data_IF_915377842591
#
_entry.id   IF_915377842591
#
_cell.length_a   1.000
_cell.length_b   1.000
_cell.length_c   1.000
_cell.angle_alpha   90.00
_cell.angle_beta   90.00
_cell.angle_gamma   90.00
#
_symmetry.space_group_name_H-M   'P 1'
#
loop_
_entity.id
_entity.type
_entity.pdbx_description
1 polymer ?
#
# COMPACT_ATOMS: atom_id res chain seq x y z
N UNK A 1 -52.01 6.69 -34.97
CA UNK A 1 -52.87 7.52 -36.58
C UNK A 1 -53.24 8.80 -35.67
N UNK A 2 -52.99 9.93 -36.70
CA UNK A 2 -53.60 11.50 -36.18
C UNK A 2 -52.33 12.83 -36.60
N UNK A 3 -52.92 13.22 -37.41
CA UNK A 3 -52.40 14.13 -38.52
C UNK A 3 -53.61 14.81 -39.26
N UNK A 4 -53.87 16.15 -39.47
CA UNK A 4 -52.92 17.26 -39.42
C UNK A 4 -53.15 18.65 -38.72
N UNK A 5 -52.22 19.23 -39.42
CA UNK A 5 -52.19 21.12 -39.86
C UNK A 5 -52.48 21.93 -38.69
N UNK A 6 -51.45 22.99 -38.21
CA UNK A 6 -51.27 24.30 -38.11
C UNK A 6 -52.57 25.20 -38.18
N UNK A 7 -52.26 26.09 -37.78
CA UNK A 7 -52.54 27.68 -38.51
C UNK A 7 -51.39 28.78 -37.67
N UNK A 8 -51.36 29.83 -38.51
CA UNK A 8 -50.18 31.27 -37.84
C UNK A 8 -51.15 32.18 -37.86
N UNK A 9 -50.87 33.10 -36.74
CA UNK A 9 -50.68 34.65 -36.65
C UNK A 9 -50.38 34.81 -35.32
N UNK A 10 -49.59 36.59 -35.33
CA UNK A 10 -49.42 37.16 -34.51
C UNK A 10 -50.15 38.59 -34.80
N UNK A 11 -50.42 39.41 -34.13
CA UNK A 11 -49.79 40.14 -33.06
C UNK A 11 -50.12 40.75 -31.97
N UNK A 12 -50.19 40.98 -30.85
CA UNK A 12 -50.10 42.39 -29.61
C UNK A 12 -48.46 42.59 -28.89
N UNK A 13 -48.39 43.84 -28.61
CA UNK A 13 -46.84 44.65 -28.05
C UNK A 13 -47.11 44.70 -26.86
N UNK A 14 -46.09 44.77 -25.88
CA UNK A 14 -45.69 44.88 -24.50
C UNK A 14 -45.50 46.70 -24.48
N UNK A 15 -45.68 46.94 -23.00
CA UNK A 15 -45.02 48.21 -22.39
C UNK A 15 -45.54 47.86 -21.11
N UNK A 16 -44.65 48.98 -20.24
CA UNK A 16 -43.43 49.18 -20.42
C UNK A 16 -42.50 49.33 -19.04
N UNK A 17 -41.67 48.89 -18.88
CA UNK A 17 -40.51 49.26 -17.55
C UNK A 17 -38.98 49.81 -18.25
N UNK A 18 -38.67 51.22 -18.54
CA UNK A 18 -37.56 51.97 -19.01
C UNK A 18 -36.57 52.76 -17.67
N UNK A 19 -34.89 52.31 -18.25
CA UNK A 19 -34.07 51.91 -19.03
C UNK A 19 -32.75 52.58 -18.50
N UNK A 20 -31.84 52.43 -19.08
CA UNK A 20 -30.71 53.11 -19.33
C UNK A 20 -29.54 53.21 -18.18
N UNK A 21 -28.11 53.09 -18.37
CA UNK A 21 -27.29 52.98 -19.28
C UNK A 21 -25.73 52.22 -19.03
N UNK A 22 -25.16 51.63 -19.57
CA UNK A 22 -24.92 51.09 -20.96
C UNK A 22 -23.95 52.35 -21.62
N UNK A 23 -22.97 51.72 -21.40
CA UNK A 23 -21.34 52.01 -22.89
C UNK A 23 -20.87 50.62 -22.30
N UNK A 24 -19.95 50.10 -23.28
CA UNK A 24 -19.61 49.50 -24.44
C UNK A 24 -18.10 50.75 -24.45
N UNK A 25 -16.76 50.55 -25.64
CA UNK A 25 -17.21 49.35 -26.43
C UNK A 25 -15.77 48.22 -26.94
N UNK A 26 -15.81 47.41 -27.19
CA UNK A 26 -14.83 46.59 -27.97
C UNK A 26 -13.74 46.96 -28.76
N UNK A 27 -12.49 46.89 -28.51
CA UNK A 27 -11.54 46.46 -29.67
C UNK A 27 -9.78 46.04 -29.36
N UNK A 28 -9.93 44.48 -29.95
CA UNK A 28 -8.72 43.90 -30.50
C UNK A 28 -7.33 44.84 -30.39
N UNK A 29 -5.98 43.47 -29.90
CA UNK A 29 -4.46 43.35 -30.33
C UNK A 29 -3.92 44.41 -30.01
N UNK A 30 -2.46 44.25 -29.32
CA UNK A 30 -1.21 44.37 -29.49
C UNK A 30 -0.28 43.40 -28.31
N UNK A 31 1.09 43.53 -28.81
CA UNK A 31 2.08 42.78 -27.87
C UNK A 31 2.87 44.05 -27.65
N UNK A 32 4.17 44.05 -26.70
CA UNK A 32 5.18 44.53 -26.33
C UNK A 32 5.21 45.68 -26.42
N UNK A 33 6.05 46.01 -25.12
CA UNK A 33 7.37 46.43 -25.07
C UNK A 33 8.08 47.15 -23.70
N UNK A 34 9.07 47.77 -23.37
CA UNK A 34 9.92 48.54 -21.95
C UNK A 34 9.81 48.05 -20.78
N UNK A 35 10.39 47.57 -20.25
CA UNK A 35 11.86 47.73 -20.01
C UNK A 35 11.76 48.72 -18.43
N UNK A 36 12.73 48.48 -17.48
CA UNK A 36 13.66 49.19 -16.90
C UNK A 36 13.31 50.55 -16.52
N UNK A 37 13.30 50.15 -14.63
CA UNK A 37 13.73 51.48 -14.16
C UNK A 37 14.52 51.01 -12.64
N UNK A 38 15.55 51.64 -12.11
CA UNK A 38 16.10 51.47 -10.70
C UNK A 38 15.45 51.60 -9.84
N UNK A 39 15.86 50.78 -8.57
CA UNK A 39 14.68 51.28 -7.39
C UNK A 39 15.54 52.50 -6.70
N UNK A 40 14.56 52.43 -5.54
CA UNK A 40 15.43 53.62 -4.10
C UNK A 40 14.64 52.62 -2.51
N UNK A 41 15.94 52.46 -2.10
CA UNK A 41 14.85 52.16 -0.22
C UNK A 41 14.95 52.68 0.89
N UNK A 42 13.51 52.89 1.27
CA UNK A 42 13.36 53.24 2.03
C UNK A 42 12.79 52.43 3.20
N UNK A 43 12.85 52.47 5.11
CA UNK A 43 11.86 52.00 6.11
C UNK A 43 10.85 51.95 6.14
N UNK A 44 10.12 51.20 6.61
CA UNK A 44 9.46 51.57 8.28
C UNK A 44 9.05 50.29 8.60
N UNK A 45 8.61 50.00 9.81
CA UNK A 45 8.45 48.73 10.64
C UNK A 45 6.85 49.16 11.06
N UNK A 46 6.12 47.47 11.16
CA UNK A 46 5.34 47.57 12.14
C UNK A 46 5.11 46.21 11.83
N UNK A 47 5.20 45.75 13.07
CA UNK A 47 4.72 44.57 13.64
C UNK A 47 2.74 44.11 13.38
N UNK A 48 2.16 43.21 13.24
CA UNK A 48 1.00 42.84 13.68
C UNK A 48 1.06 41.10 13.64
N UNK A 49 1.17 40.80 14.91
CA UNK A 49 0.72 39.62 14.78
C UNK A 49 -0.82 38.96 14.69
N UNK A 50 -0.67 37.88 13.92
CA UNK A 50 -1.96 36.82 14.10
C UNK A 50 -2.26 35.83 13.64
N UNK A 51 -1.52 34.44 14.69
CA UNK A 51 -2.07 32.77 14.12
C UNK A 51 -3.45 32.99 13.55
N UNK A 52 -3.53 31.92 12.64
CA UNK A 52 -4.48 31.18 12.84
C UNK A 52 -4.25 29.72 11.66
N UNK A 53 -4.05 28.87 11.78
CA UNK A 53 -4.65 27.43 11.23
C UNK A 53 -5.27 27.63 9.71
N UNK A 54 -4.12 27.19 8.93
CA UNK A 54 -4.76 26.27 7.27
C UNK A 54 -3.45 25.12 6.98
N UNK A 55 -3.66 24.42 8.25
CA UNK A 55 -3.10 22.86 7.86
C UNK A 55 -3.37 22.36 6.38
N UNK A 56 -2.92 22.67 5.57
CA UNK A 56 -2.72 22.05 3.89
C UNK A 56 -1.46 21.06 3.91
N UNK A 57 -1.59 19.80 3.82
CA UNK A 57 -0.69 19.39 3.72
C UNK A 57 -0.59 19.27 1.99
N UNK A 58 0.71 19.80 1.77
CA UNK A 58 1.19 19.93 0.25
C UNK A 58 2.08 18.60 0.05
N UNK A 59 1.81 17.82 -0.89
CA UNK A 59 2.83 16.86 -1.61
C UNK A 59 4.16 17.82 -1.93
N UNK A 60 5.14 16.91 -1.33
CA UNK A 60 6.39 17.86 -1.56
C UNK A 60 6.52 16.99 -3.09
N UNK A 61 6.87 18.07 -4.00
CA UNK A 61 7.45 18.11 -5.47
C UNK A 61 8.75 18.21 -5.40
N UNK A 62 9.51 17.36 -6.31
CA UNK A 62 10.43 17.08 -6.42
C UNK A 62 11.32 18.18 -8.13
N UNK A 63 10.65 18.70 -8.24
CA UNK A 63 10.85 19.21 -9.90
C UNK A 63 11.23 20.77 -9.17
N UNK A 64 12.40 21.21 -8.51
CA UNK A 64 12.89 22.57 -7.99
C UNK A 64 12.82 23.55 -8.96
N UNK A 65 11.98 24.81 -8.68
CA UNK A 65 12.06 26.48 -9.50
C UNK A 65 13.53 26.91 -8.60
N UNK A 66 14.06 27.86 -10.04
CA UNK A 66 15.31 28.05 -9.18
C UNK A 66 15.18 29.89 -8.43
N UNK A 67 14.31 30.12 -7.39
CA UNK A 67 15.02 30.98 -6.18
C UNK A 67 16.20 30.77 -5.54
N UNK A 68 17.18 32.02 -5.77
CA UNK A 68 18.20 32.16 -5.28
C UNK A 68 18.32 33.17 -4.01
N UNK A 69 17.33 32.36 -2.83
CA UNK A 69 17.39 32.68 -1.68
C UNK A 69 18.51 32.04 -0.82
N UNK A 70 18.85 32.70 0.39
CA UNK A 70 20.03 32.15 1.17
C UNK A 70 19.28 31.45 2.52
N UNK A 71 19.30 30.11 2.20
CA UNK A 71 18.35 29.14 3.08
C UNK A 71 19.96 29.18 4.27
N UNK A 72 19.16 28.99 5.42
CA UNK A 72 19.94 28.58 7.06
C UNK A 72 20.53 26.93 6.68
N UNK A 73 21.63 26.74 6.62
CA UNK A 73 21.91 25.39 6.57
C UNK A 73 21.82 24.56 7.56
N UNK A 74 20.89 24.09 8.03
CA UNK A 74 20.91 22.25 8.40
C UNK A 74 19.51 21.87 8.66
N UNK A 75 18.25 21.98 8.09
CA UNK A 75 17.10 21.13 8.20
C UNK A 75 17.59 19.70 7.81
N UNK A 76 18.75 19.19 7.49
CA UNK A 76 19.39 17.64 6.94
C UNK A 76 20.41 17.48 8.72
N UNK A 77 19.97 16.63 9.57
CA UNK A 77 21.12 16.26 10.83
C UNK A 77 22.71 15.83 9.78
N UNK A 78 23.52 16.48 10.19
CA UNK A 78 24.92 16.09 9.84
C UNK A 78 25.28 14.63 10.40
N UNK A 79 24.64 14.31 10.79
CA UNK A 79 24.65 12.60 11.41
C UNK A 79 23.50 11.68 11.05
N UNK A 80 23.80 10.36 11.05
CA UNK A 80 22.65 9.34 11.12
C UNK A 80 22.23 9.27 12.62
N UNK A 81 20.50 9.61 13.03
CA UNK A 81 20.19 9.34 13.84
C UNK A 81 20.62 7.85 15.12
N UNK A 82 21.02 7.94 16.24
CA UNK A 82 21.26 6.58 17.03
C UNK A 82 20.51 5.45 16.82
N UNK A 83 19.33 5.36 16.38
CA UNK A 83 18.16 4.31 15.95
C UNK A 83 18.84 3.65 14.48
N UNK A 84 18.99 5.06 13.62
CA UNK A 84 19.55 4.22 12.18
C UNK A 84 21.45 4.20 12.46
N UNK A 85 22.28 4.14 13.10
CA UNK A 85 22.84 4.15 13.32
C UNK A 85 22.86 2.16 14.37
N UNK A 86 21.83 1.78 14.80
CA UNK A 86 21.74 0.51 15.33
C UNK A 86 21.46 -0.24 14.14
N UNK A 87 20.38 0.30 13.36
CA UNK A 87 19.58 -0.90 12.48
C UNK A 87 20.83 -1.16 11.18
N UNK A 88 21.83 -0.14 10.86
CA UNK A 88 23.30 -0.42 9.97
C UNK A 88 24.36 -0.81 10.77
N UNK A 89 23.71 -1.45 12.12
CA UNK A 89 25.06 -2.53 12.71
C UNK A 89 24.04 -3.48 12.75
N UNK A 90 23.01 -3.76 12.87
CA UNK A 90 22.37 -5.00 13.31
C UNK A 90 22.07 -5.75 12.11
N UNK A 91 22.09 -5.54 10.87
CA UNK A 91 22.26 -5.60 9.46
C UNK A 91 23.41 -6.49 9.37
N UNK A 92 24.78 -5.72 9.23
CA UNK A 92 25.82 -6.90 8.95
C UNK A 92 26.39 -7.99 9.86
N UNK A 93 25.73 -8.53 10.70
CA UNK A 93 25.78 -9.86 11.28
C UNK A 93 24.73 -10.91 11.30
N UNK A 94 24.08 -10.46 10.15
CA UNK A 94 22.98 -11.43 9.83
C UNK A 94 23.67 -12.09 8.37
N UNK A 95 24.66 -11.92 7.82
CA UNK A 95 25.26 -12.38 6.61
C UNK A 95 25.89 -14.27 6.80
N UNK A 96 25.33 -14.91 7.49
CA UNK A 96 25.23 -16.34 7.80
C UNK A 96 24.58 -16.65 5.95
N UNK A 97 25.43 -18.00 5.85
CA UNK A 97 25.04 -18.88 4.83
C UNK A 97 23.57 -19.43 4.81
N UNK A 98 22.86 -19.02 4.55
CA UNK A 98 21.49 -20.41 4.52
C UNK A 98 21.38 -21.75 4.42
N UNK A 99 21.47 -22.50 5.47
CA UNK A 99 21.17 -24.07 4.83
C UNK A 99 19.36 -23.90 5.62
N UNK A 100 18.60 -24.33 4.69
CA UNK A 100 17.24 -24.51 5.40
C UNK A 100 17.64 -26.26 6.17
N UNK A 101 17.10 -26.22 7.58
CA UNK A 101 17.64 -27.74 8.28
C UNK A 101 16.45 -28.09 7.90
N UNK A 102 16.34 -29.60 7.72
CA UNK A 102 14.89 -30.17 7.67
C UNK A 102 14.68 -30.55 9.48
N UNK A 103 14.50 -29.26 10.26
CA UNK A 103 14.32 -29.58 11.65
C UNK A 103 12.95 -30.20 11.86
N UNK A 104 12.68 -31.36 11.83
CA UNK A 104 11.63 -32.32 12.49
C UNK A 104 10.53 -31.16 13.71
N UNK A 105 9.85 -30.93 13.19
CA UNK A 105 8.72 -29.97 13.74
C UNK A 105 8.31 -31.13 14.88
N UNK A 106 8.65 -30.52 16.03
CA UNK A 106 7.70 -31.27 17.51
C UNK A 106 6.32 -31.13 16.98
N UNK A 107 5.32 -31.59 16.73
CA UNK A 107 4.42 -30.97 16.79
C UNK A 107 3.38 -30.78 17.71
N UNK A 108 3.46 -29.42 18.20
CA UNK A 108 2.15 -29.18 19.25
C UNK A 108 0.97 -30.17 19.10
N UNK A 109 1.09 -30.94 19.81
CA UNK A 109 -0.73 -31.60 19.89
C UNK A 109 -1.36 -30.69 19.93
N UNK A 110 -1.31 -29.91 19.92
CA UNK A 110 -2.65 -28.77 20.11
C UNK A 110 -3.53 -28.23 19.36
N UNK A 111 -5.07 -27.83 19.07
CA UNK A 111 -5.68 -27.89 18.20
C UNK A 111 -6.24 -26.57 18.27
N UNK A 112 -6.35 -25.51 17.61
CA UNK A 112 -6.99 -24.05 17.81
C UNK A 112 -8.59 -24.39 18.13
N UNK A 113 -9.06 -23.60 18.53
CA UNK A 113 -10.44 -23.65 18.79
C UNK A 113 -10.68 -22.24 18.55
N UNK A 114 -11.76 -21.83 18.73
CA UNK A 114 -12.45 -20.57 18.40
C UNK A 114 -11.77 -19.21 19.08
N UNK A 115 -11.23 -19.31 20.58
CA UNK A 115 -10.69 -18.57 21.05
C UNK A 115 -9.11 -18.28 20.87
N UNK A 116 -8.42 -18.88 20.49
CA UNK A 116 -6.83 -19.10 20.03
C UNK A 116 -7.23 -17.76 19.40
N UNK A 117 -5.79 -16.95 20.04
CA UNK A 117 -4.90 -15.67 19.38
C UNK A 117 -3.86 -16.39 18.55
N UNK A 118 -3.14 -17.06 19.38
CA UNK A 118 -1.91 -17.60 19.08
C UNK A 118 -1.74 -19.06 19.05
N UNK A 119 -1.05 -20.01 18.11
CA UNK A 119 -0.40 -21.01 18.35
C UNK A 119 0.85 -21.60 17.94
N UNK A 120 1.28 -22.60 17.92
CA UNK A 120 2.62 -23.18 17.89
C UNK A 120 3.96 -21.77 17.79
N UNK A 121 3.72 -21.10 18.90
CA UNK A 121 4.57 -19.65 19.14
C UNK A 121 4.85 -19.28 17.76
N UNK A 122 4.13 -18.93 16.66
CA UNK A 122 4.53 -18.24 15.56
C UNK A 122 3.33 -18.49 14.87
N UNK A 123 1.92 -18.55 14.89
CA UNK A 123 0.94 -18.50 13.91
C UNK A 123 -0.12 -18.04 14.93
N UNK A 124 -0.47 -16.91 14.13
CA UNK A 124 -2.35 -16.35 14.56
C UNK A 124 -3.77 -17.60 14.20
N UNK A 125 -3.95 -17.66 15.70
CA UNK A 125 -5.05 -18.24 15.70
C UNK A 125 -6.70 -18.03 14.72
N UNK A 126 -7.66 -18.84 15.19
CA UNK A 126 -8.31 -18.77 14.85
C UNK A 126 -9.41 -17.71 14.68
N UNK A 127 -9.20 -16.89 16.30
CA UNK A 127 -9.82 -16.00 16.86
C UNK A 127 -9.49 -14.82 15.73
N UNK A 128 -8.37 -14.58 15.57
CA UNK A 128 -7.58 -13.25 14.68
C UNK A 128 -8.02 -13.98 12.90
N UNK A 129 -7.47 -14.95 12.50
CA UNK A 129 -7.97 -15.48 11.33
C UNK A 129 -9.64 -15.96 10.59
N UNK A 130 -10.52 -16.06 11.45
CA UNK A 130 -11.68 -15.92 11.47
C UNK A 130 -11.79 -14.15 11.17
N UNK A 131 -11.40 -13.31 12.00
CA UNK A 131 -11.89 -11.91 11.91
C UNK A 131 -11.06 -11.20 10.45
N UNK A 132 -10.36 -11.85 9.94
CA UNK A 132 -9.91 -11.33 8.68
C UNK A 132 -10.68 -10.38 7.74
N UNK A 133 -10.67 -9.78 7.54
CA UNK A 133 -11.73 -9.05 6.27
C UNK A 133 -11.84 -9.93 4.46
N UNK A 134 -12.91 -9.64 4.08
CA UNK A 134 -13.23 -10.24 3.07
C UNK A 134 -12.24 -9.68 1.98
N UNK A 135 -11.52 -10.17 1.15
CA UNK A 135 -10.84 -9.37 -0.04
C UNK A 135 -10.70 -10.22 -1.06
N UNK A 136 -10.29 -10.35 -1.80
CA UNK A 136 -10.28 -10.74 -3.84
C UNK A 136 -9.76 -11.98 -3.52
N UNK A 137 -10.25 -13.02 -3.34
CA UNK A 137 -10.44 -14.06 -3.25
C UNK A 137 -10.67 -15.53 -4.71
N UNK A 138 -10.33 -16.45 -4.81
CA UNK A 138 -9.56 -16.96 -5.79
C UNK A 138 -10.11 -16.64 -6.85
N UNK A 139 -11.40 -16.63 -7.54
CA UNK A 139 -12.25 -16.36 -8.38
C UNK A 139 -12.30 -14.88 -9.13
N UNK A 140 -12.13 -14.20 -8.37
CA UNK A 140 -12.30 -12.75 -8.69
C UNK A 140 -10.47 -12.25 -9.82
N UNK A 141 -9.98 -12.55 -9.93
CA UNK A 141 -9.17 -12.64 -11.19
C UNK A 141 -9.68 -12.73 -12.26
N UNK A 142 -10.03 -14.29 -12.12
CA UNK A 142 -10.79 -14.15 -14.19
C UNK A 142 -11.93 -13.50 -14.22
N UNK A 143 -12.78 -13.50 -13.18
CA UNK A 143 -14.20 -12.51 -13.60
C UNK A 143 -14.03 -11.16 -14.18
N UNK A 144 -12.74 -10.50 -13.37
CA UNK A 144 -12.15 -9.43 -14.18
C UNK A 144 -11.59 -9.27 -15.11
N UNK A 145 -11.13 -10.45 -15.40
CA UNK A 145 -10.29 -10.79 -16.94
C UNK A 145 -11.35 -11.01 -17.84
N UNK A 146 -12.28 -11.81 -17.67
CA UNK A 146 -13.15 -12.38 -18.67
C UNK A 146 -14.30 -10.49 -18.66
N UNK A 147 -14.14 -10.66 -18.02
CA UNK A 147 -15.44 -8.78 -18.23
C UNK A 147 -14.67 -7.46 -18.68
N UNK A 148 -13.16 -7.40 -18.28
CA UNK A 148 -12.59 -6.70 -19.24
C UNK A 148 -12.52 -6.77 -20.82
N UNK A 149 -12.05 -7.92 -21.26
CA UNK A 149 -12.42 -8.59 -22.73
C UNK A 149 -13.74 -8.68 -23.44
N UNK A 150 -14.88 -8.17 -22.46
CA UNK A 150 -15.88 -7.99 -22.92
C UNK A 150 -16.86 -6.66 -22.98
N UNK A 151 -16.13 -6.26 -22.41
CA UNK A 151 -15.88 -4.89 -21.89
C UNK A 151 -15.93 -3.54 -22.93
N UNK A 152 -16.31 -2.29 -22.77
CA UNK A 152 -16.12 -0.88 -23.43
C UNK A 152 -15.78 0.26 -22.76
N UNK A 153 -14.52 0.98 -22.77
CA UNK A 153 -14.37 1.97 -22.17
C UNK A 153 -15.25 3.08 -22.65
N UNK A 154 -15.96 4.04 -22.25
CA UNK A 154 -16.90 4.62 -22.58
C UNK A 154 -16.45 6.09 -22.19
N UNK A 155 -15.57 6.36 -21.24
CA UNK A 155 -15.31 7.63 -20.72
C UNK A 155 -13.69 7.17 -19.50
N UNK A 156 -12.34 8.25 -20.10
CA UNK A 156 -11.56 8.17 -19.69
C UNK A 156 -11.10 9.65 -18.91
N UNK A 157 -10.75 9.91 -17.76
CA UNK A 157 -10.51 11.15 -17.02
C UNK A 157 -9.38 10.67 -16.26
N UNK A 158 -8.70 12.05 -15.69
CA UNK A 158 -7.27 12.09 -14.72
C UNK A 158 -7.72 11.59 -13.54
N UNK A 159 -7.02 9.86 -13.17
CA UNK A 159 -7.53 9.52 -12.08
C UNK A 159 -6.27 8.57 -11.18
N UNK A 160 -6.70 8.03 -10.32
CA UNK A 160 -5.42 6.88 -9.80
C UNK A 160 -4.05 7.09 -9.57
N UNK A 161 -4.11 8.77 -9.33
CA UNK A 161 -2.21 9.19 -8.39
C UNK A 161 -1.83 9.76 -9.64
N UNK A 162 -0.75 8.69 -10.42
CA UNK A 162 0.27 10.14 -11.15
C UNK A 162 -0.71 10.54 -12.44
N UNK A 163 0.10 11.64 -12.68
CA UNK A 163 -0.46 12.64 -14.11
C UNK A 163 -0.73 11.43 -15.18
N UNK A 164 0.04 10.33 -15.26
CA UNK A 164 -0.26 9.51 -16.79
C UNK A 164 -1.29 8.26 -16.55
N UNK A 165 -1.44 8.48 -14.96
CA UNK A 165 -2.83 6.93 -14.73
C UNK A 165 -3.86 7.88 -15.34
N UNK A 166 -4.76 6.86 -15.67
CA UNK A 166 -6.30 7.30 -15.87
C UNK A 166 -7.54 6.52 -14.90
N UNK A 167 -8.58 7.19 -14.78
CA UNK A 167 -9.58 6.40 -14.22
C UNK A 167 -10.43 6.33 -15.35
N UNK A 168 -10.63 5.00 -15.91
CA UNK A 168 -11.72 5.06 -16.87
C UNK A 168 -13.21 4.35 -16.34
N UNK A 169 -14.25 4.48 -16.94
CA UNK A 169 -15.52 3.95 -16.59
C UNK A 169 -16.00 3.57 -17.74
N UNK A 170 -16.40 1.88 -18.00
CA UNK A 170 -16.85 1.05 -18.89
C UNK A 170 -18.54 1.51 -18.65
N UNK A 171 -19.27 0.55 -19.87
CA UNK A 171 -20.58 1.10 -20.27
C UNK A 171 -21.79 0.88 -19.50
N UNK A 172 -21.21 -0.20 -18.52
CA UNK A 172 -22.22 -0.42 -17.00
C UNK A 172 -21.96 0.56 -15.63
N UNK A 173 -20.89 1.60 -15.90
CA UNK A 173 -20.54 2.30 -14.77
C UNK A 173 -19.65 2.08 -13.97
N UNK A 174 -19.00 0.41 -14.21
CA UNK A 174 -18.07 0.05 -13.33
C UNK A 174 -16.89 0.76 -13.59
N UNK A 175 -15.80 1.19 -13.11
CA UNK A 175 -14.54 1.78 -13.02
C UNK A 175 -13.48 0.93 -12.92
N UNK A 176 -12.26 1.08 -13.53
CA UNK A 176 -10.92 0.89 -13.44
C UNK A 176 -9.93 1.89 -13.28
N UNK A 177 -8.85 1.35 -12.48
CA UNK A 177 -7.82 2.63 -12.73
C UNK A 177 -6.74 1.70 -13.57
N UNK A 178 -5.61 2.74 -14.95
CA UNK A 178 -4.96 2.42 -15.66
C UNK A 178 -3.87 2.88 -15.86
N UNK A 179 -3.11 1.97 -15.51
CA UNK A 179 -1.12 2.24 -15.35
C UNK A 179 -0.77 2.39 -16.66
N UNK A 180 -0.37 3.70 -16.86
CA UNK A 180 0.45 3.42 -18.00
C UNK A 180 1.74 4.07 -17.94
N UNK A 181 2.71 3.33 -18.43
CA UNK A 181 3.93 3.27 -18.42
C UNK A 181 5.05 3.40 -19.44
N UNK A 182 6.17 4.34 -19.53
CA UNK A 182 6.99 4.09 -20.91
C UNK A 182 8.10 3.07 -20.89
N UNK A 183 8.31 2.24 -19.40
CA UNK A 183 9.16 2.17 -18.73
C UNK A 183 8.42 0.29 -18.73
N UNK A 184 8.76 -0.55 -19.27
CA UNK A 184 8.35 -2.09 -18.98
C UNK A 184 8.24 -2.54 -17.81
N UNK A 185 9.92 -2.60 -17.34
CA UNK A 185 10.16 -3.01 -16.24
C UNK A 185 8.91 -2.63 -14.83
N UNK A 186 8.29 -0.83 -15.04
CA UNK A 186 7.30 -0.79 -14.24
C UNK A 186 5.77 -1.56 -14.50
N UNK A 187 5.64 -1.89 -15.27
CA UNK A 187 3.87 -2.63 -15.71
C UNK A 187 4.41 -4.09 -15.64
N UNK A 188 5.50 -4.66 -15.73
CA UNK A 188 6.03 -6.08 -15.44
C UNK A 188 6.33 -6.14 -14.50
N UNK A 189 6.37 -5.34 -13.25
CA UNK A 189 6.68 -4.94 -11.77
C UNK A 189 4.71 -5.09 -10.97
N UNK A 190 4.39 -4.54 -11.84
CA UNK A 190 2.82 -4.25 -11.28
C UNK A 190 1.82 -5.73 -11.76
N UNK A 191 2.27 -6.18 -12.51
CA UNK A 191 1.18 -7.43 -13.13
C UNK A 191 1.94 -8.76 -12.31
N UNK A 192 3.41 -8.67 -12.27
CA UNK A 192 3.96 -10.00 -11.89
C UNK A 192 4.18 -9.52 -9.84
N UNK A 193 3.90 -8.67 -9.41
CA UNK A 193 3.59 -8.22 -8.07
C UNK A 193 1.81 -8.85 -7.89
N UNK A 194 1.09 -8.47 -8.55
CA UNK A 194 0.10 -9.05 -8.60
C UNK A 194 -0.28 -10.82 -8.59
N UNK A 195 0.43 -11.24 -9.82
CA UNK A 195 0.51 -12.54 -9.42
C UNK A 195 1.40 -13.48 -8.13
N UNK A 196 2.34 -12.72 -8.37
CA UNK A 196 2.88 -13.24 -6.61
C UNK A 196 1.97 -13.05 -5.56
N UNK A 197 1.22 -12.44 -5.44
CA UNK A 197 0.50 -12.16 -4.78
C UNK A 197 -0.92 -13.23 -4.63
N UNK A 198 -1.09 -13.47 -5.89
CA UNK A 198 -2.21 -14.62 -6.05
C UNK A 198 -1.38 -15.58 -5.68
N UNK A 199 -0.04 -16.34 -6.08
CA UNK A 199 0.34 -17.43 -5.27
C UNK A 199 0.61 -17.77 -3.72
N UNK A 200 0.69 -16.12 -3.32
CA UNK A 200 1.07 -16.41 -1.71
C UNK A 200 -0.86 -16.57 -1.12
N UNK A 201 -1.57 -17.08 -2.01
CA UNK A 201 -2.72 -16.54 -1.49
C UNK A 201 -3.52 -14.86 -0.32
N UNK A 202 -2.92 -14.01 -1.08
CA UNK A 202 -3.00 -12.89 -0.51
C UNK A 202 -4.37 -12.16 -1.37
N UNK A 203 -5.18 -11.81 -0.14
CA UNK A 203 -6.65 -11.43 -1.14
C UNK A 203 -6.26 -9.74 -0.40
N UNK A 204 -5.74 -8.93 -0.97
CA UNK A 204 -4.84 -8.08 -0.63
C UNK A 204 -4.57 -6.74 -1.88
N UNK A 205 -4.94 -8.05 -3.08
CA UNK A 205 -4.49 -7.19 -4.65
C UNK A 205 -5.74 -7.26 -5.13
N UNK A 206 -5.98 -5.81 -5.93
CA UNK A 206 -7.21 -6.10 -6.49
C UNK A 206 -6.57 -6.39 -8.04
N UNK A 207 -7.87 -7.31 -8.56
CA UNK A 207 -8.00 -7.74 -9.78
C UNK A 207 -7.29 -6.93 -10.61
N UNK A 208 -6.23 -7.30 -11.37
CA UNK A 208 -5.42 -6.92 -12.54
C UNK A 208 -5.05 -7.40 -13.99
N UNK A 209 -5.20 -6.77 -14.65
CA UNK A 209 -4.98 -7.53 -16.72
C UNK A 209 -4.22 -6.62 -17.30
N UNK A 210 -3.60 -7.45 -18.03
CA UNK A 210 -2.54 -6.45 -19.24
C UNK A 210 -3.62 -6.20 -20.03
N UNK A 211 -3.40 -5.25 -20.72
CA UNK A 211 -4.30 -4.92 -22.26
C UNK A 211 -3.44 -4.08 -22.90
N UNK A 212 -3.19 -4.32 -24.24
CA UNK A 212 -2.43 -2.75 -25.23
C UNK A 212 -3.32 -1.97 -25.45
N UNK A 213 -2.64 -1.13 -25.90
CA UNK A 213 -3.40 0.31 -25.90
C UNK A 213 -3.43 0.21 -27.53
N UNK A 214 -4.82 -0.18 -28.85
CA UNK A 214 -4.61 -0.46 -29.54
C UNK A 214 -6.26 0.11 -29.59
N UNK A 215 -6.47 1.55 -30.53
CA UNK A 215 -7.53 2.34 -31.29
C UNK A 215 -8.06 0.73 -31.90
N UNK A 216 -8.05 0.18 -32.72
CA UNK A 216 -9.11 -0.60 -33.24
C UNK A 216 -9.45 -2.13 -31.99
N UNK A 217 -9.27 -1.80 -31.09
CA UNK A 217 -9.74 -2.80 -30.23
C UNK A 217 -10.65 -1.91 -29.43
N UNK A 218 -11.98 -3.25 -29.54
CA UNK A 218 -13.77 -2.45 -28.49
C UNK A 218 -12.89 -2.05 -27.65
N UNK A 219 -11.84 -2.46 -26.86
CA UNK A 219 -12.17 -1.52 -25.18
C UNK A 219 -11.37 0.27 -25.33
N UNK A 220 -11.01 0.25 -26.28
CA UNK A 220 -10.57 1.88 -26.38
C UNK A 220 -10.90 2.34 -27.51
N UNK A 221 -11.60 1.76 -28.36
CA UNK A 221 -12.24 2.70 -29.88
C UNK A 221 -13.09 4.09 -29.15
N UNK A 222 -13.83 4.15 -28.64
CA UNK A 222 -15.41 4.77 -28.09
C UNK A 222 -14.18 6.31 -27.08
N UNK A 223 -12.08 6.26 -26.74
CA UNK A 223 -12.43 6.98 -25.96
C UNK A 223 -10.76 7.42 -26.38
N UNK A 224 -10.24 7.39 -28.00
CA UNK A 224 -9.41 7.24 -28.84
C UNK A 224 -9.15 9.07 -28.49
N UNK A 225 -9.99 9.90 -28.17
CA UNK A 225 -9.84 11.21 -28.37
C UNK A 225 -8.95 11.49 -27.30
N UNK A 226 -9.61 10.45 -25.86
CA UNK A 226 -8.76 10.77 -24.73
C UNK A 226 -7.37 10.12 -24.59
N UNK A 227 -7.81 9.02 -25.28
CA UNK A 227 -5.79 8.76 -25.48
C UNK A 227 -4.95 9.38 -26.15
N UNK A 228 -5.12 10.14 -27.01
CA UNK A 228 -4.84 10.94 -27.51
C UNK A 228 -4.56 12.47 -26.71
N UNK A 229 -5.28 12.84 -25.93
CA UNK A 229 -5.27 13.87 -24.75
C UNK A 229 -4.14 13.74 -23.98
N UNK A 230 -4.38 12.20 -23.50
CA UNK A 230 -3.28 11.53 -22.59
C UNK A 230 -2.07 11.59 -22.93
N UNK A 231 -1.71 11.80 -23.94
CA UNK A 231 -0.29 11.91 -24.65
C UNK A 231 0.69 9.54 -24.94
N UNK A 232 -0.78 8.55 -24.90
CA UNK A 232 -0.38 7.45 -24.63
C UNK A 232 -0.13 7.02 -26.14
N UNK A 233 0.60 6.43 -25.83
CA UNK A 233 1.27 5.53 -27.89
C UNK A 233 0.57 4.69 -27.58
N UNK A 234 -0.36 4.58 -28.79
CA UNK A 234 -0.18 3.39 -29.09
C UNK A 234 0.88 1.99 -29.29
N UNK A 235 0.21 0.58 -29.30
CA UNK A 235 0.95 -0.96 -29.17
C UNK A 235 1.76 -0.46 -27.73
N UNK A 236 1.51 -0.36 -26.92
CA UNK A 236 1.72 -0.20 -25.51
C UNK A 236 0.77 -0.90 -24.63
N UNK A 237 1.55 -1.86 -23.42
CA UNK A 237 1.00 -2.59 -22.83
C UNK A 237 0.58 -1.42 -21.52
N UNK A 238 -0.45 -1.66 -21.19
CA UNK A 238 -1.28 -1.08 -19.72
C UNK A 238 -1.59 -2.06 -18.58
N UNK A 239 -1.48 -1.82 -17.66
CA UNK A 239 -2.36 -2.64 -16.48
C UNK A 239 -3.87 -2.04 -15.84
N UNK A 240 -4.86 -2.56 -16.27
CA UNK A 240 -5.86 -2.45 -15.72
C UNK A 240 -6.24 -2.74 -14.70
N UNK A 241 -6.49 -2.38 -13.21
CA UNK A 241 -6.80 -2.79 -12.01
C UNK A 241 -7.99 -2.42 -11.56
N UNK A 242 -9.50 -3.02 -11.06
CA UNK A 242 -10.28 -2.79 -10.59
C UNK A 242 -10.19 -1.15 -10.11
N UNK A 243 -10.62 -0.39 -10.13
CA UNK A 243 -10.88 0.63 -8.94
C UNK A 243 -11.73 0.40 -7.92
N UNK A 244 -11.43 1.16 -6.85
CA UNK A 244 -12.02 0.65 -5.08
C UNK A 244 -12.50 2.19 -4.60
N UNK A 245 -13.84 2.30 -4.54
CA UNK A 245 -14.18 3.04 -3.85
C UNK A 245 -13.64 3.29 -2.37
N UNK A 246 -13.98 4.52 -1.42
CA UNK A 246 -14.25 4.58 0.24
C UNK A 246 -12.55 3.87 0.46
N UNK A 247 -11.59 4.25 0.36
CA UNK A 247 -10.20 4.40 0.66
C UNK A 247 -9.86 5.46 1.50
N UNK A 248 -8.80 5.02 2.59
CA UNK A 248 -8.55 5.67 3.64
C UNK A 248 -6.99 5.35 3.82
N UNK A 249 -5.77 6.15 4.33
CA UNK A 249 -4.21 6.09 4.32
C UNK A 249 -4.10 5.19 5.22
N UNK A 250 -3.61 4.43 5.41
CA UNK A 250 -2.67 3.47 6.19
C UNK A 250 -1.64 3.96 7.12
N UNK A 251 -1.43 3.90 8.47
CA UNK A 251 -0.53 4.65 9.43
C UNK A 251 0.27 2.95 9.70
N UNK A 252 1.38 3.22 9.64
CA UNK A 252 2.60 2.50 10.32
C UNK A 252 2.17 1.71 12.12
N UNK A 253 1.73 0.77 12.20
CA UNK A 253 1.69 0.55 13.52
C UNK A 253 2.95 0.60 14.89
N UNK A 254 2.65 1.08 15.93
CA UNK A 254 4.18 1.29 17.01
C UNK A 254 4.83 0.52 16.49
N UNK A 255 4.30 -0.84 16.80
CA UNK A 255 5.08 -2.14 16.61
C UNK A 255 6.03 -2.60 15.53
N UNK A 256 6.12 -1.49 14.82
CA UNK A 256 6.85 -1.75 13.75
C UNK A 256 7.64 -0.68 13.30
N UNK A 257 7.49 0.81 13.88
CA UNK A 257 8.43 1.74 14.32
C UNK A 257 9.50 1.76 14.86
N UNK A 258 10.55 2.65 14.66
CA UNK A 258 12.04 2.54 15.01
C UNK A 258 12.38 2.42 16.14
N UNK A 259 11.83 2.27 17.20
CA UNK A 259 11.82 2.11 19.13
C UNK A 259 11.45 1.06 19.06
N UNK A 260 10.54 -0.05 18.44
CA UNK A 260 10.37 -0.94 18.80
C UNK A 260 10.44 -2.02 18.16
N UNK A 261 10.04 -2.08 16.15
CA UNK A 261 10.95 -3.15 16.05
C UNK A 261 10.92 -4.57 16.07
N UNK A 262 9.36 -5.38 16.68
CA UNK A 262 9.32 -6.40 17.03
C UNK A 262 8.16 -6.89 16.98
N UNK A 263 7.77 -8.08 16.07
CA UNK A 263 6.37 -8.93 16.29
C UNK A 263 6.72 -10.35 17.00
N UNK A 264 6.42 -10.85 17.73
CA UNK A 264 6.55 -12.06 18.52
C UNK A 264 5.75 -12.69 19.59
N UNK A 265 5.58 -13.91 20.05
CA UNK A 265 4.40 -14.36 20.74
C UNK A 265 4.26 -13.73 22.28
N UNK A 266 5.37 -12.98 22.98
CA UNK A 266 5.16 -12.01 23.73
C UNK A 266 4.94 -10.90 23.56
N UNK A 267 4.84 -10.18 22.56
CA UNK A 267 4.47 -9.08 22.16
C UNK A 267 2.27 -9.08 22.03
N UNK A 268 2.03 -10.70 21.78
CA UNK A 268 0.98 -10.74 21.32
C UNK A 268 0.05 -10.99 22.87
N UNK A 269 0.78 -11.66 23.52
CA UNK A 269 0.39 -12.08 24.96
C UNK A 269 0.18 -10.64 25.65
N UNK A 270 1.57 -9.87 26.06
CA UNK A 270 1.29 -8.77 26.57
C UNK A 270 0.36 -7.77 26.13
N UNK A 271 0.04 -7.60 24.45
CA UNK A 271 -1.32 -6.77 24.20
C UNK A 271 -2.31 -7.54 24.63
N UNK A 272 -2.64 -8.95 24.88
CA UNK A 272 -3.97 -9.56 25.19
C UNK A 272 -4.44 -9.50 26.75
N UNK A 273 -3.19 -9.59 27.12
CA UNK A 273 -3.45 -9.29 28.74
C UNK A 273 -3.57 -7.54 28.77
N UNK A 274 -3.15 -6.54 28.32
CA UNK A 274 -3.10 -5.43 28.58
C UNK A 274 -4.93 -5.20 28.22
N UNK A 275 -5.45 -5.52 27.74
CA UNK A 275 -7.18 -5.88 26.93
C UNK A 275 -7.73 -6.58 28.30
N UNK A 276 -7.81 -7.43 28.43
CA UNK A 276 -8.29 -8.49 29.98
C UNK A 276 -8.03 -7.15 31.17
N UNK A 277 -7.30 -6.50 31.49
CA UNK A 277 -6.68 -5.64 32.25
C UNK A 277 -8.04 -4.49 32.36
N UNK A 278 -8.24 -4.03 31.12
CA UNK A 278 -9.08 -2.93 30.84
C UNK A 278 -10.67 -3.43 31.02
N UNK A 279 -10.96 -4.54 30.23
CA UNK A 279 -12.27 -5.35 30.48
C UNK A 279 -12.38 -5.57 31.63
N UNK A 280 -11.68 -5.85 32.87
CA UNK A 280 -12.46 -6.33 34.12
C UNK A 280 -12.26 -4.90 35.49
N UNK A 281 -10.97 -3.60 34.85
CA UNK A 281 -11.22 -2.32 35.80
C UNK A 281 -12.37 -1.64 35.30
N UNK A 282 -12.83 -1.68 34.10
CA UNK A 282 -14.37 -1.72 33.21
C UNK A 282 -15.13 -1.46 34.41
N UNK A 283 -15.29 -2.88 35.09
CA UNK A 283 -16.30 -3.48 35.68
C UNK A 283 -15.98 -2.31 37.93
N UNK A 284 -14.25 -2.71 37.71
CA UNK A 284 -13.92 -2.66 38.97
C UNK A 284 -13.64 -1.27 39.78
N UNK A 285 -14.22 -0.39 38.62
CA UNK A 285 -13.67 1.38 38.72
C UNK A 285 -14.94 1.48 39.78
N UNK A 286 -16.19 0.34 39.61
CA UNK A 286 -17.30 0.85 40.89
C UNK A 286 -17.05 0.24 42.08
N UNK A 287 -16.28 -0.50 42.24
CA UNK A 287 -16.15 -1.31 43.37
C UNK A 287 -15.06 -0.88 44.12
N UNK A 288 -14.14 -1.03 43.62
CA UNK A 288 -12.53 -0.13 44.53
C UNK A 288 -12.49 0.91 44.72
N UNK A 289 -13.29 1.50 44.68
CA UNK A 289 -13.50 3.16 45.47
C UNK A 289 -13.86 3.10 47.11
N UNK A 290 -14.28 1.01 47.77
CA UNK A 290 -14.77 1.31 49.15
C UNK A 290 -13.59 0.21 50.04
N UNK A 291 -12.13 -0.20 48.87
CA UNK A 291 -11.84 -1.30 49.58
C UNK A 291 -9.96 -1.19 49.22
N UNK A 292 -9.26 -0.85 50.28
CA UNK A 292 -7.83 -0.98 50.06
C UNK A 292 -7.00 -0.26 49.58
N UNK A 293 -5.80 0.10 49.57
CA UNK A 293 -5.08 0.74 50.97
C UNK A 293 -4.55 -1.05 51.00
N UNK A 294 -3.18 -1.64 50.56
CA UNK A 294 -2.81 -2.62 51.28
C UNK A 294 -2.88 -4.02 49.55
N UNK A 295 -1.45 -4.29 49.15
CA UNK A 295 0.00 -4.34 49.66
C UNK A 295 0.34 -3.68 48.34
N UNK A 296 1.66 -3.92 48.35
CA UNK A 296 2.87 -3.91 47.52
C UNK A 296 3.84 -4.89 47.73
N UNK A 297 3.30 -6.19 46.65
CA UNK A 297 4.80 -7.45 46.24
C UNK A 297 4.30 -7.57 45.12
N UNK A 298 4.97 -8.16 43.88
CA UNK A 298 6.42 -7.72 44.18
C UNK A 298 7.20 -8.38 42.20
N UNK A 299 7.65 -7.35 41.77
CA UNK A 299 7.70 -7.48 40.32
C UNK A 299 9.28 -8.77 40.43
N UNK A 300 8.71 -10.05 39.45
CA UNK A 300 9.50 -11.26 39.58
C UNK A 300 8.98 -11.65 37.97
N UNK A 301 8.35 -11.28 37.02
CA UNK A 301 7.72 -12.21 35.66
C UNK A 301 8.28 -12.84 35.35
N UNK A 302 8.96 -14.31 35.03
CA UNK A 302 9.29 -15.31 34.82
C UNK A 302 8.05 -15.90 34.13
N UNK A 303 7.68 -15.22 32.77
CA UNK A 303 6.55 -15.76 32.17
C UNK A 303 6.72 -17.59 32.27
N UNK A 304 6.26 -17.88 32.00
CA UNK A 304 6.00 -19.47 32.39
C UNK A 304 6.15 -20.06 30.68
N UNK A 305 6.80 -21.14 30.21
CA UNK A 305 7.19 -21.58 28.80
C UNK A 305 5.34 -21.97 28.29
N UNK A 306 4.80 -20.99 27.24
CA UNK A 306 3.70 -21.36 26.40
C UNK A 306 4.08 -21.14 25.16
N UNK A 307 3.13 -22.20 24.40
CA UNK A 307 2.77 -22.34 22.81
C UNK A 307 1.92 -21.65 22.19
N UNK A 308 1.13 -21.94 23.04
CA UNK A 308 -0.34 -21.07 22.54
C UNK A 308 -1.02 -20.08 23.28
N UNK A 309 -2.15 -19.20 22.72
CA UNK A 309 -2.75 -18.10 22.96
C UNK A 309 -3.72 -18.27 23.12
N UNK A 310 -4.48 -18.52 24.37
CA UNK A 310 -6.30 -18.79 24.40
C UNK A 310 -6.55 -17.88 25.65
N UNK A 311 -7.20 -16.44 24.63
CA UNK A 311 -7.69 -15.42 25.19
C UNK A 311 -8.72 -14.76 24.44
N UNK A 312 -9.56 -14.89 25.53
CA UNK A 312 -10.92 -13.71 24.77
C UNK A 312 -11.12 -12.60 24.68
N UNK A 313 -10.70 -12.12 23.62
CA UNK A 313 -10.74 -10.77 23.34
C UNK A 313 -11.30 -9.43 23.42
N UNK A 314 -11.78 -8.43 23.37
CA UNK A 314 -12.37 -6.95 23.19
C UNK A 314 -12.30 -7.01 21.33
N UNK A 315 -13.25 -6.61 20.94
CA UNK A 315 -13.52 -6.18 19.52
C UNK A 315 -12.04 -5.79 18.98
N UNK A 316 -12.09 -4.34 19.76
CA UNK A 316 -10.86 -3.54 19.81
C UNK A 316 -9.66 -4.06 19.37
N UNK A 317 -8.77 -5.37 20.47
CA UNK A 317 -7.84 -5.82 20.11
C UNK A 317 -8.43 -7.30 19.18
N UNK A 318 -8.92 -7.62 19.02
CA UNK A 318 -8.91 -8.38 17.84
C UNK A 318 -8.94 -7.42 16.14
N UNK A 319 -9.36 -6.38 16.18
CA UNK A 319 -9.36 -5.39 15.32
C UNK A 319 -7.91 -5.35 14.84
N UNK A 320 -7.27 -4.59 16.06
CA UNK A 320 -5.95 -4.58 15.96
C UNK A 320 -4.80 -5.80 15.61
N UNK A 321 -5.08 -7.25 16.17
CA UNK A 321 -4.34 -8.07 15.91
C UNK A 321 -4.48 -8.80 14.07
N UNK A 322 -6.08 -8.56 13.85
CA UNK A 322 -6.30 -8.65 12.21
C UNK A 322 -5.64 -7.41 11.23
N UNK A 323 -5.57 -6.11 11.92
CA UNK A 323 -4.61 -5.03 11.08
C UNK A 323 -3.12 -5.94 11.36
N UNK A 324 -2.31 -6.27 12.51
CA UNK A 324 -1.08 -6.79 12.40
C UNK A 324 -1.52 -8.33 11.80
N UNK A 325 -1.50 -8.78 11.29
CA UNK A 325 -1.66 -9.99 10.53
C UNK A 325 -1.62 -9.92 9.29
N UNK A 326 -2.43 -8.46 8.60
CA UNK A 326 -2.49 -8.43 7.42
C UNK A 326 -0.96 -7.40 7.28
N UNK A 327 -0.35 -6.93 8.41
CA UNK A 327 1.17 -6.15 8.07
C UNK A 327 1.77 -6.94 7.97
N UNK A 328 2.26 -8.39 8.86
CA UNK A 328 3.11 -9.81 8.39
C UNK A 328 2.97 -9.53 6.61
N UNK A 329 1.41 -10.28 6.26
CA UNK A 329 1.50 -10.67 4.95
C UNK A 329 2.32 -9.23 4.19
N UNK A 330 2.26 -8.25 4.34
CA UNK A 330 2.61 -7.51 4.01
C UNK A 330 4.24 -6.95 4.00
N UNK A 331 4.65 -6.87 5.10
CA UNK A 331 6.28 -6.99 5.79
C UNK A 331 6.60 -8.49 4.31
N UNK A 332 6.24 -9.77 4.19
CA UNK A 332 6.96 -10.70 3.90
C UNK A 332 6.32 -10.22 2.14
N UNK A 333 5.42 -9.81 2.03
CA UNK A 333 5.14 -9.55 0.33
C UNK A 333 5.87 -8.49 -0.03
N UNK A 334 6.10 -7.07 0.31
CA UNK A 334 7.51 -6.28 -0.28
C UNK A 334 8.52 -6.39 0.12
N UNK A 335 9.02 -7.51 1.40
CA UNK A 335 10.27 -8.63 1.21
C UNK A 335 10.43 -9.27 -0.29
N UNK A 336 9.46 -9.81 -0.67
CA UNK A 336 10.25 -10.90 -1.72
C UNK A 336 9.84 -10.34 -2.89
N UNK A 337 8.81 -8.74 -3.15
CA UNK A 337 8.73 -8.10 -3.87
C UNK A 337 9.98 -7.03 -4.48
N UNK A 338 10.58 -6.95 -3.30
CA UNK A 338 11.56 -5.93 -3.04
C UNK A 338 10.87 -4.53 -3.50
N UNK A 339 9.63 -4.52 -2.94
CA UNK A 339 8.94 -3.26 -3.16
C UNK A 339 9.17 -2.34 -2.22
N UNK A 340 9.85 -0.68 -2.70
CA UNK A 340 10.55 0.53 -2.07
C UNK A 340 9.25 1.26 -1.63
N UNK A 341 8.49 1.15 -2.39
CA UNK A 341 7.55 2.40 -2.15
C UNK A 341 6.66 2.48 -0.95
N UNK A 342 6.84 1.59 -0.19
CA UNK A 342 6.04 1.76 1.15
C UNK A 342 6.76 1.91 2.24
N UNK A 343 6.37 0.93 3.45
CA UNK A 343 7.66 0.89 4.83
C UNK A 343 8.81 1.34 4.74
N UNK A 344 9.41 0.50 3.64
CA UNK A 344 10.82 0.78 3.02
C UNK A 344 11.16 2.44 2.70
N UNK A 345 10.26 3.03 1.94
CA UNK A 345 10.63 4.30 1.69
C UNK A 345 10.06 5.62 3.33
N UNK A 346 9.60 5.12 3.58
CA UNK A 346 9.47 5.91 5.54
C UNK A 346 10.54 5.42 6.29
N UNK A 347 11.42 4.38 6.31
CA UNK A 347 12.36 4.02 7.08
C UNK A 347 13.75 4.90 6.30
N UNK A 348 14.12 4.28 4.99
CA UNK A 348 14.78 5.11 4.37
C UNK A 348 14.63 6.75 4.56
N UNK A 349 13.99 7.29 4.51
CA UNK A 349 13.73 8.79 4.93
C UNK A 349 13.71 9.15 6.35
N UNK A 350 13.62 8.31 7.05
CA UNK A 350 13.96 8.25 9.01
C UNK A 350 15.08 9.04 9.62
N UNK A 351 16.23 8.57 8.31
CA UNK A 351 17.31 9.49 8.69
C UNK A 351 17.72 10.82 8.61
N UNK A 352 16.66 11.63 7.68
CA UNK A 352 15.97 13.06 7.70
C UNK A 352 15.16 13.45 8.44
N UNK A 353 14.29 12.98 8.68
CA UNK A 353 12.80 13.48 9.24
C UNK A 353 12.56 12.13 10.02
N UNK A 354 12.65 12.02 11.33
CA UNK A 354 11.88 11.17 12.19
C UNK A 354 10.43 11.12 12.38
N UNK A 355 9.77 11.95 11.82
CA UNK A 355 8.31 12.27 12.08
C UNK A 355 7.74 11.43 11.15
N UNK A 356 8.68 10.86 10.12
CA UNK A 356 8.40 10.11 8.67
C UNK A 356 7.66 8.79 8.87
N UNK A 357 7.84 8.05 10.12
CA UNK A 357 6.70 7.24 10.56
C UNK A 357 5.90 7.37 11.77
N UNK A 358 5.66 8.54 11.71
CA UNK A 358 3.75 8.72 12.35
C UNK A 358 2.79 9.04 10.77
N UNK A 359 3.96 9.18 9.41
CA UNK A 359 2.94 9.62 8.44
C UNK A 359 2.42 8.37 7.78
N UNK A 360 0.97 8.37 6.87
CA UNK A 360 1.01 6.99 6.05
C UNK A 360 1.93 6.31 5.73
N UNK A 361 1.98 5.00 4.87
CA UNK A 361 2.79 4.02 4.29
C UNK A 361 2.27 4.79 2.89
N UNK A 362 3.15 5.00 2.24
CA UNK A 362 2.70 5.51 0.86
C UNK A 362 2.38 3.85 -0.10
N UNK A 363 1.34 4.28 -1.06
CA UNK A 363 0.92 3.29 -1.92
C UNK A 363 0.18 2.08 -0.70
N UNK A 364 -0.21 2.20 0.57
CA UNK A 364 -0.74 1.19 1.01
C UNK A 364 -2.44 2.33 2.05
N UNK A 365 -3.74 1.96 1.61
CA UNK A 365 -4.69 1.96 1.76
C UNK A 365 -5.44 1.23 2.49
N UNK A 366 -6.10 1.59 3.65
CA UNK A 366 -7.48 0.86 4.26
C UNK A 366 -8.73 1.22 3.55
N UNK A 367 -9.64 0.11 3.56
CA UNK A 367 -10.95 -0.14 3.05
C UNK A 367 -11.50 0.19 3.98
N UNK A 368 -12.42 1.52 3.43
CA UNK A 368 -13.22 1.95 4.98
C UNK A 368 -14.07 1.30 5.33
N UNK A 369 -15.04 0.15 4.98
CA UNK A 369 -16.25 -0.30 5.13
C UNK A 369 -15.67 -1.88 6.07
N UNK A 370 -14.39 -2.31 5.85
CA UNK A 370 -13.96 -4.09 6.41
C UNK A 370 -12.70 -4.01 6.98
N UNK A 371 -11.77 -2.64 6.57
CA UNK A 371 -10.89 -2.19 7.68
C UNK A 371 -9.16 -3.14 6.58
N UNK A 372 -9.79 -3.81 5.34
CA UNK A 372 -8.99 -4.76 4.05
C UNK A 372 -8.27 -3.49 4.01
N UNK A 373 -6.50 -3.87 3.99
CA UNK A 373 -5.26 -3.49 3.80
C UNK A 373 -5.04 -3.61 2.08
N UNK A 374 -5.05 -2.65 1.37
CA UNK A 374 -4.99 -2.91 0.10
C UNK A 374 -3.63 -2.29 -0.61
N UNK A 375 -3.26 -3.47 -1.07
CA UNK A 375 -1.62 -2.98 -1.68
C UNK A 375 -1.44 -2.95 -2.64
N UNK A 376 -1.58 -1.67 -2.92
CA UNK A 376 -1.42 -0.69 -4.32
C UNK A 376 -0.05 -0.31 -4.97
N UNK A 377 -0.23 -0.08 -6.32
CA UNK A 377 0.72 0.44 -6.69
C UNK A 377 2.34 -0.15 -6.68
N UNK A 378 2.48 -1.45 -6.98
CA UNK A 378 3.05 -2.25 -6.57
C UNK A 378 4.45 -2.28 -7.89
N UNK A 379 4.38 -1.17 -8.78
CA UNK A 379 5.24 -1.13 -9.56
C UNK A 379 6.96 -0.90 -9.95
N UNK A 380 6.84 -0.53 -8.80
CA UNK A 380 8.21 -0.89 -7.56
C UNK A 380 8.77 -1.81 -7.89
N UNK A 381 8.22 -2.87 -7.34
CA UNK A 381 8.62 -4.41 -6.99
C UNK A 381 9.08 -5.42 -8.14
N UNK A 382 9.66 -6.34 -7.84
CA UNK A 382 10.53 -7.09 -8.71
C UNK A 382 11.54 -6.75 -9.72
N UNK A 383 11.78 -6.32 -10.89
CA UNK A 383 12.48 -5.93 -11.89
C UNK A 383 13.12 -4.61 -11.24
N UNK A 384 12.33 -3.68 -11.23
CA UNK A 384 13.06 -2.34 -10.70
C UNK A 384 13.44 -2.27 -9.15
N UNK A 385 12.81 -2.78 -8.31
CA UNK A 385 13.27 -3.44 -6.74
C UNK A 385 14.23 -4.10 -6.81
N UNK A 386 14.67 -5.57 -7.25
CA UNK A 386 15.88 -6.16 -7.68
C UNK A 386 17.13 -5.08 -8.05
N UNK A 387 17.34 -4.67 -8.79
CA UNK A 387 17.96 -3.29 -9.46
C UNK A 387 18.49 -2.28 -8.59
N UNK A 388 18.01 -2.28 -7.47
CA UNK A 388 18.42 -1.45 -6.26
C UNK A 388 18.21 -2.26 -4.80
N UNK A 389 18.63 -3.34 -4.93
CA UNK A 389 18.51 -4.34 -3.19
C UNK A 389 20.23 -4.19 -3.01
N UNK A 390 21.00 -3.50 -3.50
CA UNK A 390 21.78 -2.60 -3.29
C UNK A 390 22.30 -1.79 -1.99
N UNK A 391 21.12 -0.89 -2.29
CA UNK A 391 20.90 -0.28 -1.53
C UNK A 391 19.67 -0.48 -0.47
N UNK A 392 18.62 -1.04 -0.71
CA UNK A 392 17.58 -0.65 -0.16
C UNK A 392 17.50 -2.64 0.55
N UNK A 393 18.13 -3.50 0.17
CA UNK A 393 17.49 -4.46 1.15
C UNK A 393 18.13 -4.79 2.70
N UNK A 394 19.26 -3.74 3.00
CA UNK A 394 19.17 -3.23 4.42
C UNK A 394 17.37 -2.77 5.40
N UNK A 395 16.82 -2.71 4.55
CA UNK A 395 15.23 -1.99 5.36
C UNK A 395 14.24 -3.25 5.22
N UNK A 396 14.96 -3.77 4.10
CA UNK A 396 13.96 -5.05 3.91
C UNK A 396 14.35 -6.62 5.07
N UNK A 397 15.42 -6.90 5.36
CA UNK A 397 15.73 -7.67 6.19
C UNK A 397 15.41 -7.04 7.48
N UNK A 398 15.53 -5.61 8.11
CA UNK A 398 15.31 -5.21 8.79
C UNK A 398 14.02 -5.39 9.34
N UNK A 399 12.78 -5.28 8.55
CA UNK A 399 11.40 -5.35 8.70
C UNK A 399 11.45 -7.14 8.60
N UNK A 400 11.87 -8.18 8.03
CA UNK A 400 12.09 -9.68 8.22
C UNK A 400 12.41 -9.61 9.34
N UNK A 401 13.30 -10.21 9.68
CA UNK A 401 14.60 -10.53 11.12
C UNK A 401 13.82 -10.15 12.23
N UNK A 402 12.84 -9.24 12.30
CA UNK A 402 12.39 -9.05 13.36
C UNK A 402 10.86 -9.45 13.02
N UNK A 403 10.05 -10.00 12.44
CA UNK A 403 9.03 -10.42 12.33
C UNK A 403 8.91 -11.79 12.94
N UNK A 404 8.34 -12.22 13.60
CA UNK A 404 7.93 -13.85 14.38
C UNK A 404 6.39 -14.13 14.85
N UNK A 405 5.66 -13.46 14.30
CA UNK A 405 4.50 -13.74 13.84
C UNK A 405 3.49 -13.95 12.18
N UNK A 406 2.94 -14.92 12.06
CA UNK A 406 2.68 -15.05 10.76
C UNK A 406 1.29 -15.65 10.57
N UNK A 407 0.95 -15.60 9.11
CA UNK A 407 -0.56 -16.25 8.84
C UNK A 407 -0.17 -17.43 8.43
N UNK A 408 -0.73 -18.65 8.91
CA UNK A 408 -0.43 -20.43 8.54
C UNK A 408 -0.33 -20.43 7.16
N UNK A 409 -1.65 -20.30 6.55
CA UNK A 409 -1.98 -19.73 5.13
C UNK A 409 -0.77 -19.10 4.11
N UNK A 410 -0.33 -18.22 4.53
CA UNK A 410 0.62 -17.94 3.68
C UNK A 410 2.26 -18.49 3.87
N UNK A 411 2.69 -19.04 4.98
CA UNK A 411 3.82 -19.38 5.23
C UNK A 411 3.28 -20.94 4.19
N UNK A 412 1.98 -21.87 4.60
CA UNK A 412 2.02 -23.05 3.28
C UNK A 412 1.78 -22.49 2.03
N UNK A 413 1.47 -21.40 2.02
CA UNK A 413 1.98 -20.87 0.51
C UNK A 413 3.33 -20.95 -0.22
N UNK A 414 3.98 -20.19 0.83
CA UNK A 414 5.81 -19.80 0.40
C UNK A 414 6.25 -21.53 0.61
N UNK A 415 5.92 -22.35 1.37
CA UNK A 415 6.75 -24.18 1.58
C UNK A 415 6.44 -24.53 0.04
N UNK A 416 5.44 -24.37 -0.36
CA UNK A 416 4.67 -24.84 -2.03
C UNK A 416 5.62 -23.77 -3.21
N UNK A 417 5.54 -22.59 -2.86
CA UNK A 417 6.60 -21.80 -3.83
C UNK A 417 8.00 -22.13 -3.37
N UNK A 418 8.62 -22.35 -2.60
CA UNK A 418 10.11 -22.75 -2.51
C UNK A 418 10.16 -24.59 -3.35
N UNK A 419 9.28 -25.67 -2.63
CA UNK A 419 9.17 -26.88 -3.68
C UNK A 419 9.36 -26.31 -5.10
N UNK A 420 8.46 -26.02 -5.46
CA UNK A 420 8.02 -25.67 -6.89
C UNK A 420 8.61 -24.60 -7.50
N UNK A 421 9.30 -24.42 -8.50
CA UNK A 421 9.62 -23.34 -9.39
C UNK A 421 9.29 -21.87 -9.51
N UNK A 422 8.88 -21.15 -8.68
CA UNK A 422 7.74 -19.91 -8.34
C UNK A 422 8.42 -19.25 -10.04
N UNK A 423 9.87 -19.57 -10.48
CA UNK A 423 9.81 -18.86 -12.12
C UNK A 423 9.08 -19.27 -12.95
N UNK A 424 8.81 -20.99 -12.97
CA UNK A 424 7.65 -21.73 -13.74
C UNK A 424 6.84 -21.02 -13.91
N UNK A 425 6.19 -21.19 -12.23
CA UNK A 425 4.53 -20.98 -12.03
C UNK A 425 4.28 -19.19 -12.65
N UNK A 426 5.01 -18.50 -12.23
CA UNK A 426 4.75 -16.98 -13.08
C UNK A 426 4.90 -16.96 -14.46
N UNK A 427 5.73 -17.51 -15.02
CA UNK A 427 6.00 -17.81 -16.49
C UNK A 427 4.59 -18.60 -17.27
N UNK A 428 4.23 -19.58 -16.37
CA UNK A 428 3.00 -20.30 -16.52
C UNK A 428 1.68 -19.20 -16.95
N UNK A 429 1.41 -18.90 -15.78
CA UNK A 429 0.51 -17.45 -15.14
C UNK A 429 0.22 -16.39 -16.38
N UNK A 430 1.38 -15.93 -16.38
CA UNK A 430 1.90 -14.93 -17.96
C UNK A 430 1.11 -15.27 -19.03
N UNK A 431 1.84 -16.76 -19.63
CA UNK A 431 1.68 -17.25 -21.11
C UNK A 431 0.07 -17.69 -21.53
N UNK A 432 -0.40 -18.19 -20.04
CA UNK A 432 -2.23 -18.35 -20.11
C UNK A 432 -2.58 -17.28 -19.88
N UNK A 433 -2.75 -16.13 -19.39
CA UNK A 433 -3.19 -15.08 -19.56
C UNK A 433 -3.04 -14.20 -20.34
N UNK A 434 -1.82 -14.17 -21.04
CA UNK A 434 -1.76 -13.20 -22.00
C UNK A 434 -1.51 -13.99 -23.44
N UNK A 435 -1.85 -12.73 -24.63
CA UNK A 435 -2.27 -13.23 -25.25
C UNK A 435 -1.14 -13.23 -26.30
N UNK A 436 -0.39 -13.74 -27.94
CA UNK A 436 0.91 -13.37 -28.18
C UNK A 436 0.63 -11.77 -28.70
N UNK A 437 0.06 -11.01 -28.84
CA UNK A 437 0.74 -9.55 -29.32
C UNK A 437 0.71 -8.56 -27.52
N UNK A 438 0.47 -9.17 -26.04
CA UNK A 438 0.87 -9.26 -25.16
C UNK A 438 2.28 -9.25 -24.97
N UNK A 439 2.64 -10.35 -24.89
CA UNK A 439 4.10 -11.25 -25.03
C UNK A 439 4.95 -10.58 -26.23
N UNK A 440 4.69 -10.04 -27.21
CA UNK A 440 5.44 -9.70 -27.89
C UNK A 440 5.49 -8.24 -27.75
N UNK A 441 5.49 -7.49 -26.96
CA UNK A 441 5.23 -6.01 -26.29
C UNK A 441 5.81 -6.41 -24.75
N UNK A 442 5.54 -6.99 -24.27
CA UNK A 442 5.81 -7.12 -22.61
C UNK A 442 6.38 -8.61 -22.54
N UNK A 443 7.37 -8.75 -22.30
CA UNK A 443 8.40 -10.37 -21.64
C UNK A 443 8.02 -10.70 -21.18
N UNK A 444 8.36 -11.89 -20.55
CA UNK A 444 7.75 -12.53 -19.17
C UNK A 444 8.88 -12.33 -18.20
N UNK A 445 8.87 -12.66 -16.81
CA UNK A 445 9.76 -12.31 -15.68
C UNK A 445 10.95 -12.93 -16.26
N UNK A 446 12.37 -12.25 -16.24
CA UNK A 446 13.32 -13.00 -16.15
C UNK A 446 14.02 -13.68 -15.42
N UNK A 447 15.05 -14.74 -15.90
CA UNK A 447 15.22 -16.02 -15.72
C UNK A 447 16.04 -15.87 -13.91
N UNK A 448 16.47 -14.39 -14.09
CA UNK A 448 17.70 -13.48 -13.21
C UNK A 448 16.31 -13.18 -11.86
N UNK A 449 15.57 -12.46 -12.34
CA UNK A 449 14.92 -12.41 -11.35
C UNK A 449 13.68 -13.49 -10.40
N UNK A 450 13.13 -13.87 -11.49
CA UNK A 450 12.62 -15.51 -10.82
C UNK A 450 13.58 -16.27 -10.00
N UNK A 451 14.74 -16.06 -10.52
CA UNK A 451 15.86 -16.83 -9.65
C UNK A 451 15.92 -16.06 -7.88
N UNK A 452 16.24 -14.66 -7.93
CA UNK A 452 16.41 -13.61 -6.86
C UNK A 452 14.78 -13.87 -6.40
N UNK A 453 13.67 -14.30 -6.56
CA UNK A 453 12.55 -14.15 -6.20
C UNK A 453 12.25 -15.51 -4.94
N UNK A 454 12.95 -16.35 -5.88
CA UNK A 454 13.42 -18.16 -5.24
C UNK A 454 14.68 -17.77 -4.42
N UNK A 455 15.56 -17.28 -3.86
CA UNK A 455 16.19 -16.98 -3.08
C UNK A 455 15.58 -16.36 -1.63
N UNK A 456 14.91 -15.40 -2.14
CA UNK A 456 13.78 -14.78 -1.26
C UNK A 456 13.40 -14.98 -0.63
N UNK A 457 12.39 -16.45 -1.14
CA UNK A 457 11.31 -17.16 -0.11
C UNK A 457 12.11 -18.21 0.53
N UNK A 458 13.21 -18.67 0.34
CA UNK A 458 14.12 -19.46 1.27
C UNK A 458 14.96 -18.38 1.87
N UNK A 459 15.08 -17.34 2.13
CA UNK A 459 15.21 -16.57 3.55
C UNK A 459 14.08 -15.73 4.25
N UNK A 460 12.85 -15.92 3.76
CA UNK A 460 11.71 -15.55 4.54
C UNK A 460 11.12 -17.05 4.96
N UNK A 461 11.67 -18.27 4.58
CA UNK A 461 11.32 -19.76 5.02
C UNK A 461 12.57 -20.11 6.20
N UNK A 462 13.84 -19.15 5.99
CA UNK A 462 14.57 -19.31 7.31
C UNK A 462 14.49 -18.58 8.32
N UNK A 463 13.77 -17.27 8.04
CA UNK A 463 13.37 -16.48 8.92
C UNK A 463 12.18 -17.04 9.84
N UNK A 464 11.22 -18.16 9.32
CA UNK A 464 9.91 -18.96 10.21
C UNK A 464 10.95 -19.67 11.02
N UNK A 465 12.02 -20.35 10.40
CA UNK A 465 12.51 -21.61 10.98
C UNK A 465 13.27 -20.84 12.25
N UNK A 466 14.28 -19.74 12.18
CA UNK A 466 14.81 -19.07 13.42
C UNK A 466 14.05 -18.62 14.36
N UNK A 467 12.51 -18.50 13.97
CA UNK A 467 11.87 -17.76 14.74
C UNK A 467 10.75 -19.33 15.75
N UNK A 468 10.66 -20.24 15.19
CA UNK A 468 9.77 -21.53 15.24
C UNK A 468 11.22 -22.23 16.24
N UNK A 469 12.37 -22.18 16.00
CA UNK A 469 13.50 -22.83 16.98
C UNK A 469 13.67 -21.67 18.33
N UNK A 470 13.79 -20.28 18.05
CA UNK A 470 13.88 -19.39 19.10
C UNK A 470 12.60 -18.91 20.08
N UNK A 471 11.60 -20.26 19.64
CA UNK A 471 10.30 -19.93 20.80
C UNK A 471 10.27 -21.38 21.35
N UNK A 472 10.35 -22.21 20.79
CA UNK A 472 10.29 -23.54 20.98
C UNK A 472 11.25 -24.08 22.25
N UNK A 473 12.91 -23.24 22.06
CA UNK A 473 13.73 -23.41 23.70
C UNK A 473 13.64 -22.00 24.62
N UNK A 474 12.29 -21.67 24.55
CA UNK A 474 11.89 -20.82 25.38
C UNK A 474 10.63 -21.07 26.45
#
# INVERSE_FOLDING_TARGET
>A
MGSPQTQVLSPVSPRKVLRLNNSRDIHSRSLNSLKYSNGVRTSNEVDITNEKDLNKFSSVSFTGENETQKYVKDVYPKSLTEDMKEILKDNKNSHHKHSIANVISNKTEYVPNDNTVLYDNIYWGSEVENSMPQGYGENTAEIWERYVEQSEVIKMENGCGRMQNRLVTFKDGIQACVRYRQNTDQIQGEIFSFYVGRLLNLTNLAPSVVKVVDLKDKLWQSVSGDISTAQWNTNRAVVLTQYIPSLESATIPEIFKPSNRHLNKIDVLKMSIKDNDIGDTSKQIMINKLKAKKDKHTKKDIEEPFDHIDLKLTKSTIQLFVELAQWSDLIIFDYLTANLDRIVNNLFNYQWNVNIMDGPAHNLARKMDSGLLLFLDNESGLLHGYRLLKKYNVYHSLMLDNLCVFRKRTVDSLKSLYEQSVGVKLSEMFHQKNNAVIRDILPPLPEKNAKILHERIGKVLSQIEKCEQAFANR
#
